data_IF_992885040699
#
_entry.id   IF_992885040699
#
_cell.length_a   1.000
_cell.length_b   1.000
_cell.length_c   1.000
_cell.angle_alpha   90.00
_cell.angle_beta   90.00
_cell.angle_gamma   90.00
#
_symmetry.space_group_name_H-M   'P 1'
#
loop_
_entity.id
_entity.type
_entity.pdbx_description
1 polymer ?
#
# COMPACT_ATOMS: atom_id res chain seq x y z
N UNK A 1 7.56 -6.65 -7.73
CA UNK A 1 8.40 -4.90 -8.13
C UNK A 1 7.28 -4.26 -6.81
N UNK A 2 8.12 -2.75 -6.74
CA UNK A 2 7.48 -2.15 -5.50
C UNK A 2 6.66 -1.22 -6.01
N UNK A 3 5.04 -0.60 -5.73
CA UNK A 3 4.70 -0.10 -5.94
C UNK A 3 4.68 1.55 -5.59
N UNK A 4 5.30 1.58 -4.99
CA UNK A 4 6.12 2.82 -4.64
C UNK A 4 7.77 2.55 -3.83
N UNK A 5 8.48 3.57 -4.66
CA UNK A 5 9.71 3.52 -3.84
C UNK A 5 9.76 4.07 -2.55
N UNK A 6 10.81 3.87 -1.68
CA UNK A 6 11.22 4.99 -0.25
C UNK A 6 11.24 6.13 -1.06
N UNK A 7 11.60 6.63 -1.82
CA UNK A 7 11.49 8.26 -2.07
C UNK A 7 11.02 8.73 -2.70
N UNK A 8 9.81 8.53 -3.21
CA UNK A 8 8.65 8.92 -4.03
C UNK A 8 7.64 8.83 -2.55
N UNK A 9 7.79 7.89 -1.49
CA UNK A 9 7.27 8.48 -0.28
C UNK A 9 7.37 9.11 0.82
N UNK A 10 8.80 9.65 0.45
CA UNK A 10 9.58 10.33 1.32
C UNK A 10 9.17 11.99 0.80
N UNK A 11 9.21 12.10 -0.32
CA UNK A 11 8.81 13.23 -1.34
C UNK A 11 7.66 13.98 -0.86
N UNK A 12 6.20 13.15 -0.77
CA UNK A 12 4.98 13.36 -0.36
C UNK A 12 4.96 14.19 0.69
N UNK A 13 3.74 14.94 0.90
CA UNK A 13 3.31 15.80 1.75
C UNK A 13 2.66 14.52 3.05
N UNK A 14 2.47 15.03 4.21
CA UNK A 14 1.81 14.04 5.18
C UNK A 14 0.46 13.80 4.41
N UNK A 15 -0.21 14.43 4.20
CA UNK A 15 -1.61 14.39 3.71
C UNK A 15 -1.44 13.56 2.78
N UNK A 16 -0.85 13.53 1.31
CA UNK A 16 -0.91 12.65 0.32
C UNK A 16 -0.23 11.14 0.55
N UNK A 17 0.47 11.07 1.89
CA UNK A 17 0.78 9.52 2.35
C UNK A 17 -0.31 9.21 2.80
N UNK A 18 -1.28 10.01 3.60
CA UNK A 18 -2.55 9.61 4.40
C UNK A 18 -3.72 8.86 3.16
N UNK A 19 -3.77 9.59 2.12
CA UNK A 19 -4.66 9.90 1.02
C UNK A 19 -4.27 8.29 0.06
N UNK A 20 -2.73 8.69 -0.02
CA UNK A 20 -1.80 7.06 -0.51
C UNK A 20 -2.75 5.75 -0.04
N UNK A 21 -2.21 6.13 1.22
CA UNK A 21 -2.40 4.92 2.22
C UNK A 21 -3.44 4.53 1.97
N UNK A 22 -4.80 5.29 2.27
CA UNK A 22 -6.31 4.97 2.19
C UNK A 22 -6.98 3.68 1.06
N UNK A 23 -5.74 4.44 -0.25
CA UNK A 23 -6.21 3.90 -1.68
C UNK A 23 -5.77 2.71 -1.91
N UNK A 24 -4.10 2.50 -1.24
CA UNK A 24 -3.71 1.20 -1.17
C UNK A 24 -4.45 0.03 -0.51
N UNK A 25 -5.29 0.52 0.92
CA UNK A 25 -5.67 -0.57 1.65
C UNK A 25 -6.90 -0.74 1.12
N UNK A 26 -7.59 0.18 0.28
CA UNK A 26 -9.38 -0.19 -0.16
C UNK A 26 -8.63 -1.32 -1.58
N UNK A 27 -7.20 -1.36 -2.34
CA UNK A 27 -7.29 -2.14 -3.36
C UNK A 27 -6.60 -3.38 -2.43
N UNK A 28 -6.05 -3.53 -1.27
CA UNK A 28 -5.76 -4.36 -0.71
C UNK A 28 -6.83 -5.19 -0.36
N UNK A 29 -8.36 -4.87 0.27
CA UNK A 29 -9.56 -4.80 0.24
C UNK A 29 -10.20 -5.63 -0.88
N UNK A 30 -10.17 -4.99 -1.80
CA UNK A 30 -10.77 -5.40 -3.23
C UNK A 30 -10.11 -6.88 -3.52
N UNK A 31 -8.67 -6.60 -3.94
CA UNK A 31 -8.12 -7.95 -4.57
C UNK A 31 -8.07 -9.00 -3.00
N UNK A 32 -8.45 -8.99 -1.93
CA UNK A 32 -8.43 -10.09 -0.59
C UNK A 32 -10.28 -10.21 -0.73
N UNK A 33 -10.77 -9.87 -1.68
CA UNK A 33 -12.41 -10.01 -2.09
C UNK A 33 -11.99 -10.61 -2.88
N UNK A 34 -11.22 -10.61 -4.16
CA UNK A 34 -11.68 -11.71 -5.79
C UNK A 34 -10.45 -12.88 -4.98
N UNK A 35 -9.98 -12.90 -4.14
CA UNK A 35 -8.92 -14.17 -3.97
C UNK A 35 -10.05 -14.84 -2.81
N UNK A 36 -10.95 -14.78 -2.04
CA UNK A 36 -11.72 -15.09 -1.26
C UNK A 36 -12.61 -15.59 -2.09
N UNK A 37 -13.14 -14.98 -3.21
CA UNK A 37 -14.45 -15.65 -4.08
C UNK A 37 -14.05 -16.63 -4.66
N UNK A 38 -12.57 -17.21 -4.98
CA UNK A 38 -11.84 -18.16 -5.58
C UNK A 38 -11.55 -17.91 -7.02
N UNK A 39 -11.30 -16.67 -7.08
CA UNK A 39 -11.07 -15.79 -8.50
C UNK A 39 -9.63 -16.38 -8.76
N UNK A 40 -9.41 -17.06 -10.10
CA UNK A 40 -7.38 -17.41 -9.77
C UNK A 40 -7.20 -15.13 -9.91
N UNK A 41 -6.58 -15.03 -9.29
CA UNK A 41 -6.17 -13.62 -8.89
C UNK A 41 -5.06 -13.18 -10.71
N UNK A 42 -5.61 -11.98 -10.97
CA UNK A 42 -4.55 -11.63 -12.26
C UNK A 42 -3.13 -11.12 -12.54
N UNK A 43 -2.82 -11.40 -10.65
CA UNK A 43 -1.19 -11.26 -10.24
C UNK A 43 -1.43 -11.89 -8.50
N UNK A 44 -0.66 -12.73 -8.84
CA UNK A 44 -0.56 -13.78 -7.64
C UNK A 44 0.52 -13.05 -6.12
N UNK A 45 1.56 -11.58 -7.36
CA UNK A 45 1.89 -11.21 -6.04
C UNK A 45 1.49 -9.74 -5.73
N UNK A 46 0.22 -9.57 -6.09
CA UNK A 46 -0.28 -8.21 -6.00
C UNK A 46 -0.58 -7.76 -4.64
N UNK A 47 -1.08 -8.60 -3.80
CA UNK A 47 -1.68 -8.52 -2.22
C UNK A 47 -0.36 -8.75 -1.61
N UNK A 48 0.63 -9.42 -1.52
CA UNK A 48 2.02 -9.19 -1.01
C UNK A 48 2.97 -7.85 -1.96
N UNK A 49 2.50 -7.33 -2.63
CA UNK A 49 3.09 -5.89 -3.03
C UNK A 49 2.77 -5.09 -1.94
N UNK A 50 1.41 -4.96 -1.88
CA UNK A 50 0.49 -3.82 -1.61
C UNK A 50 0.37 -3.79 -0.12
N UNK A 51 0.72 -5.12 0.78
CA UNK A 51 0.80 -5.15 1.90
C UNK A 51 1.97 -4.53 2.54
N UNK A 52 3.31 -4.37 1.53
CA UNK A 52 4.63 -4.14 1.71
C UNK A 52 4.37 -2.77 1.73
N UNK A 53 3.76 -2.04 0.42
CA UNK A 53 3.95 -0.60 0.26
C UNK A 53 3.62 -0.27 1.55
N UNK A 54 1.96 -0.33 1.91
CA UNK A 54 1.27 -0.40 2.90
C UNK A 54 2.48 0.41 4.19
N UNK A 55 2.94 -1.25 5.01
CA UNK A 55 3.94 -1.03 5.84
C UNK A 55 5.11 0.15 5.24
N UNK A 56 5.56 0.13 4.51
CA UNK A 56 6.87 1.13 4.07
C UNK A 56 6.00 2.81 4.23
N UNK A 57 4.72 2.74 3.83
CA UNK A 57 4.43 3.88 3.89
C UNK A 57 4.18 4.44 5.76
N UNK A 58 3.90 3.65 6.59
CA UNK A 58 3.40 3.94 8.07
C UNK A 58 4.60 3.84 8.62
N UNK A 59 5.69 3.07 8.11
CA UNK A 59 7.16 3.08 8.63
C UNK A 59 7.47 4.68 8.26
N UNK A 60 7.58 5.26 7.40
CA UNK A 60 7.97 6.50 7.07
C UNK A 60 7.34 7.44 8.13
N UNK A 61 5.56 8.02 7.91
CA UNK A 61 5.21 8.16 8.93
C UNK A 61 5.79 8.15 10.30
N UNK A 62 5.83 7.26 10.68
CA UNK A 62 6.62 6.89 11.79
C UNK A 62 7.81 7.73 11.77
N UNK A 63 8.76 7.34 11.34
CA UNK A 63 10.10 8.11 10.80
C UNK A 63 10.33 9.69 11.15
N UNK A 64 9.42 10.14 10.61
CA UNK A 64 8.48 11.84 10.27
C UNK A 64 7.60 11.91 11.14
N UNK A 65 7.62 11.17 12.41
CA UNK A 65 6.58 12.04 13.41
C UNK A 65 5.21 11.89 13.09
N UNK A 66 4.74 11.84 12.19
CA UNK A 66 3.39 12.20 11.72
C UNK A 66 2.84 11.61 12.45
N UNK A 67 2.79 10.38 12.67
CA UNK A 67 1.70 9.49 13.72
C UNK A 67 2.60 9.09 14.89
#
# INVERSE_FOLDING_TARGET
>A
MAILRVKEIRDMSPNEKVDELEKLMNELIKERALSSAGGAPENPGRIKELRRTIARIKTIQREMKEI
#
